data_IF_786094564097
#
_entry.id   IF_786094564097
#
_cell.length_a   1.000
_cell.length_b   1.000
_cell.length_c   1.000
_cell.angle_alpha   90.00
_cell.angle_beta   90.00
_cell.angle_gamma   90.00
#
_symmetry.space_group_name_H-M   'P 1'
#
loop_
_entity.id
_entity.type
_entity.pdbx_description
1 polymer ?
#
# COMPACT_ATOMS: atom_id res chain seq x y z
N UNK A 1 -11.51 -47.04 17.23
CA UNK A 1 -10.44 -46.63 18.00
C UNK A 1 -9.25 -45.41 18.16
N UNK A 2 -9.42 -43.78 18.26
CA UNK A 2 -8.55 -43.52 17.63
C UNK A 2 -7.38 -43.86 18.39
N UNK A 3 -6.19 -43.80 18.10
CA UNK A 3 -4.81 -44.35 18.37
C UNK A 3 -4.67 -42.52 18.95
N UNK A 4 -4.30 -41.57 20.31
CA UNK A 4 -4.09 -40.88 21.23
C UNK A 4 -3.04 -41.00 20.24
N UNK A 5 -1.89 -39.65 19.85
CA UNK A 5 -0.75 -39.02 19.54
C UNK A 5 0.10 -39.24 20.75
N UNK A 6 0.75 -39.89 20.81
CA UNK A 6 2.35 -39.77 21.71
C UNK A 6 2.48 -38.45 22.17
N UNK A 7 2.41 -37.78 23.51
CA UNK A 7 3.45 -36.52 23.25
C UNK A 7 4.42 -36.25 23.23
N UNK A 8 5.61 -36.91 23.20
CA UNK A 8 6.36 -36.72 21.90
C UNK A 8 6.00 -36.62 20.62
N UNK A 9 5.06 -37.24 20.40
CA UNK A 9 5.08 -36.66 18.53
C UNK A 9 4.34 -35.35 18.44
N UNK A 10 3.38 -35.50 19.52
CA UNK A 10 3.04 -33.77 20.06
C UNK A 10 4.05 -32.85 19.87
N UNK A 11 5.06 -32.74 20.20
CA UNK A 11 6.35 -32.27 20.94
C UNK A 11 6.73 -31.72 19.69
N UNK A 12 6.91 -32.65 18.54
CA UNK A 12 7.84 -32.87 16.94
C UNK A 12 7.12 -31.44 16.32
N UNK A 13 5.56 -31.26 16.84
CA UNK A 13 4.63 -30.82 15.86
C UNK A 13 5.10 -28.94 16.85
N UNK A 14 5.93 -28.47 17.24
CA UNK A 14 6.74 -27.66 17.74
C UNK A 14 6.71 -26.72 16.64
N UNK A 15 5.09 -26.47 16.44
CA UNK A 15 5.21 -24.89 15.25
C UNK A 15 5.34 -23.60 16.77
N UNK A 16 7.37 -23.75 16.99
CA UNK A 16 7.42 -22.68 17.82
C UNK A 16 6.98 -21.22 17.04
N UNK A 17 6.05 -21.42 17.89
CA UNK A 17 4.69 -20.40 17.24
C UNK A 17 5.30 -18.87 16.81
N UNK A 18 5.91 -18.96 15.42
CA UNK A 18 5.39 -17.76 14.74
C UNK A 18 4.55 -17.47 14.61
N UNK A 19 3.63 -16.78 15.62
CA UNK A 19 2.92 -16.09 16.36
C UNK A 19 3.34 -14.60 15.66
N UNK A 20 3.32 -14.36 14.98
CA UNK A 20 3.48 -12.86 14.74
C UNK A 20 2.29 -12.20 15.52
N UNK A 21 2.99 -11.93 16.83
CA UNK A 21 1.86 -11.05 17.43
C UNK A 21 1.93 -9.39 16.69
N UNK A 22 0.71 -9.53 16.16
CA UNK A 22 -0.25 -8.48 15.87
C UNK A 22 0.13 -7.40 16.59
N UNK A 23 1.48 -6.53 17.18
CA UNK A 23 1.30 -5.46 17.84
C UNK A 23 1.13 -4.62 16.99
N UNK A 24 -0.32 -3.89 17.89
CA UNK A 24 -0.96 -2.68 16.82
C UNK A 24 0.05 -1.06 16.75
N UNK A 25 0.47 -0.90 15.74
CA UNK A 25 1.03 0.33 15.89
C UNK A 25 0.64 0.99 16.65
N UNK A 26 1.67 1.84 17.30
CA UNK A 26 1.19 3.15 18.09
C UNK A 26 0.76 4.23 17.09
N UNK A 27 0.21 5.46 17.54
CA UNK A 27 -0.34 6.77 17.02
C UNK A 27 0.69 7.44 16.14
N UNK A 28 2.20 7.30 16.90
CA UNK A 28 3.55 7.57 16.72
C UNK A 28 3.86 7.34 15.47
N UNK A 29 3.90 6.17 15.21
CA UNK A 29 3.93 5.21 14.33
C UNK A 29 3.52 4.99 13.00
N UNK A 30 1.95 5.37 13.05
CA UNK A 30 0.87 5.63 11.94
C UNK A 30 1.09 6.55 11.71
N UNK A 31 1.45 7.64 12.16
CA UNK A 31 1.90 9.53 11.65
C UNK A 31 3.27 8.88 10.96
N UNK A 32 4.20 8.80 11.54
CA UNK A 32 5.44 8.33 10.02
C UNK A 32 5.16 7.62 9.17
N UNK A 33 4.37 6.55 9.21
CA UNK A 33 4.26 5.78 8.09
C UNK A 33 3.43 6.53 7.33
N UNK A 34 2.26 7.55 7.59
CA UNK A 34 1.58 8.67 6.69
C UNK A 34 2.66 9.62 6.22
N UNK A 35 3.35 10.13 7.24
CA UNK A 35 4.53 11.18 6.47
C UNK A 35 5.31 11.00 5.02
N UNK A 36 5.65 9.47 5.44
CA UNK A 36 6.56 8.64 4.31
C UNK A 36 5.85 8.21 2.77
N UNK A 37 4.40 8.47 3.23
CA UNK A 37 3.34 7.66 2.10
C UNK A 37 3.02 8.98 1.43
N UNK A 38 3.07 9.76 2.46
CA UNK A 38 2.68 11.13 1.48
C UNK A 38 3.83 12.31 0.86
N UNK A 39 4.82 11.76 1.14
CA UNK A 39 5.91 12.31 0.51
C UNK A 39 6.38 11.73 -0.67
N UNK A 40 6.05 9.96 -0.31
CA UNK A 40 6.66 9.29 -1.69
C UNK A 40 5.15 9.90 -2.72
N UNK A 41 3.99 10.09 -2.66
CA UNK A 41 2.81 10.50 -3.23
C UNK A 41 3.27 11.89 -4.09
N UNK A 42 3.92 12.98 -3.37
CA UNK A 42 4.45 14.32 -3.77
C UNK A 42 5.22 13.67 -5.08
N UNK A 43 6.33 12.92 -4.35
CA UNK A 43 7.49 12.26 -5.86
C UNK A 43 6.65 11.45 -6.66
N UNK A 44 5.38 11.40 -7.06
CA UNK A 44 4.60 10.47 -8.05
C UNK A 44 4.68 8.96 -8.09
N UNK A 45 4.47 8.74 -6.51
CA UNK A 45 4.26 7.12 -6.36
C UNK A 45 2.89 7.03 -6.58
N UNK A 46 2.88 6.00 -7.79
CA UNK A 46 1.50 5.43 -8.30
C UNK A 46 0.11 5.28 -7.53
N UNK A 47 -0.93 5.70 -7.79
CA UNK A 47 -1.83 5.36 -6.98
C UNK A 47 -2.37 4.40 -6.84
N UNK A 48 -3.28 3.74 -5.82
CA UNK A 48 -3.64 2.58 -6.09
C UNK A 48 -4.76 2.15 -7.10
N UNK A 49 -5.30 1.56 -8.17
CA UNK A 49 -6.38 1.23 -8.71
C UNK A 49 -7.15 0.35 -8.26
N UNK A 50 -9.01 0.26 -9.18
CA UNK A 50 -9.48 -0.59 -7.96
C UNK A 50 -9.08 -1.96 -8.88
N UNK A 51 -9.08 -3.03 -7.45
CA UNK A 51 -8.32 -4.18 -7.71
C UNK A 51 -9.55 -5.33 -7.72
N UNK A 52 -10.56 -5.09 -7.82
CA UNK A 52 -11.51 -6.43 -7.68
C UNK A 52 -12.91 -5.55 -8.77
N UNK A 53 -13.50 -6.24 -9.46
CA UNK A 53 -14.35 -5.72 -10.25
C UNK A 53 -15.92 -5.33 -9.26
N UNK A 54 -16.18 -5.97 -8.50
CA UNK A 54 -16.54 -5.05 -7.44
C UNK A 54 -16.45 -3.40 -7.18
N UNK A 55 -14.71 -3.03 -6.63
CA UNK A 55 -14.32 -2.10 -6.99
C UNK A 55 -14.50 -1.09 -7.58
N UNK A 56 -13.91 -1.81 -9.53
CA UNK A 56 -14.47 -0.89 -10.81
C UNK A 56 -15.86 -0.69 -11.04
N UNK A 57 -16.98 -1.61 -10.19
CA UNK A 57 -18.21 -1.51 -10.95
C UNK A 57 -18.42 -0.01 -9.75
N UNK A 58 -18.25 -0.29 -8.30
CA UNK A 58 -18.57 0.84 -7.41
C UNK A 58 -18.34 2.57 -8.11
N UNK A 59 -16.59 1.94 -8.60
CA UNK A 59 -16.36 3.30 -9.23
C UNK A 59 -16.63 3.93 -10.35
N UNK A 60 -16.97 3.14 -10.82
CA UNK A 60 -17.67 3.30 -12.41
C UNK A 60 -19.26 3.96 -12.04
N UNK A 61 -19.97 3.60 -11.06
CA UNK A 61 -21.53 4.19 -10.64
C UNK A 61 -21.52 5.33 -9.08
N UNK A 62 -20.50 5.47 -8.98
CA UNK A 62 -20.23 6.71 -8.40
C UNK A 62 -19.46 7.61 -8.45
N UNK A 63 -19.16 7.52 -10.33
CA UNK A 63 -18.39 8.71 -10.91
C UNK A 63 -19.36 9.61 -11.23
N UNK A 64 -18.93 10.94 -11.39
CA UNK A 64 -19.64 12.18 -11.36
C UNK A 64 -20.79 12.56 -10.13
N UNK A 65 -20.36 11.90 -8.89
CA UNK A 65 -21.41 12.25 -7.87
C UNK A 65 -20.83 13.73 -6.96
N UNK A 66 -20.03 14.87 -7.65
CA UNK A 66 -19.63 15.86 -7.10
C UNK A 66 -20.79 16.70 -6.41
N UNK A 67 -20.66 17.66 -5.05
CA UNK A 67 -21.73 18.16 -4.70
C UNK A 67 -22.83 17.54 -3.92
N UNK A 68 -22.51 16.51 -3.49
CA UNK A 68 -23.93 15.49 -3.31
C UNK A 68 -23.59 15.10 -1.80
N UNK A 69 -24.90 15.69 -0.72
CA UNK A 69 -24.07 15.26 0.49
C UNK A 69 -24.07 13.91 0.86
N UNK A 70 -23.50 13.48 2.40
CA UNK A 70 -22.62 12.55 2.91
C UNK A 70 -24.11 11.19 2.68
N UNK A 71 -24.99 11.96 3.13
CA UNK A 71 -26.44 10.99 3.28
C UNK A 71 -27.03 10.57 1.51
N UNK A 72 -26.93 11.03 0.25
CA UNK A 72 -26.76 11.18 -0.77
C UNK A 72 -26.11 9.74 -1.13
N UNK A 73 -24.79 10.42 -0.89
CA UNK A 73 -23.69 9.67 -1.49
C UNK A 73 -23.65 8.37 -0.57
N UNK A 74 -23.84 8.15 0.33
CA UNK A 74 -24.28 6.72 1.49
C UNK A 74 -25.53 6.05 0.26
N UNK A 75 -26.63 6.79 0.21
CA UNK A 75 -27.70 6.07 -0.51
C UNK A 75 -27.04 5.28 -1.83
N UNK A 76 -26.48 6.01 -2.77
CA UNK A 76 -25.84 5.76 -3.71
C UNK A 76 -24.76 4.79 -3.54
N UNK A 77 -24.21 4.36 -2.44
CA UNK A 77 -23.13 3.44 -2.60
C UNK A 77 -24.10 2.10 -2.05
N UNK A 78 -24.83 2.35 -1.42
CA UNK A 78 -26.01 1.18 -1.19
C UNK A 78 -26.86 0.21 -2.53
N UNK A 79 -27.40 1.48 -2.84
CA UNK A 79 -27.78 0.98 -4.10
C UNK A 79 -27.07 0.84 -5.04
N UNK A 80 -25.79 1.17 -5.69
CA UNK A 80 -24.77 0.77 -6.38
C UNK A 80 -24.31 -1.03 -5.72
N UNK A 81 -24.15 -0.97 -4.77
CA UNK A 81 -23.99 -2.19 -3.43
C UNK A 81 -24.97 -3.70 -4.19
N UNK A 82 -26.45 -3.09 -3.90
CA UNK A 82 -27.34 -3.81 -4.54
C UNK A 82 -27.69 -4.24 -6.15
N UNK A 83 -27.54 -3.14 -6.59
CA UNK A 83 -26.99 -3.54 -8.14
C UNK A 83 -25.62 -4.41 -8.38
N UNK A 84 -24.91 -4.61 -7.76
CA UNK A 84 -23.79 -5.79 -7.95
C UNK A 84 -24.14 -7.15 -7.67
N UNK A 85 -25.02 -6.98 -6.35
CA UNK A 85 -25.48 -8.20 -5.97
C UNK A 85 -26.54 -9.35 -7.04
N UNK A 86 -27.19 -8.14 -7.38
CA UNK A 86 -28.08 -8.57 -8.97
C UNK A 86 -27.93 -8.79 -10.24
N UNK A 87 -26.37 -8.21 -10.09
CA UNK A 87 -25.65 -8.45 -11.83
C UNK A 87 -25.65 -9.83 -12.28
N UNK A 88 -26.05 -10.17 -13.00
CA UNK A 88 -25.46 -11.63 -13.77
C UNK A 88 -24.06 -12.27 -13.66
N UNK A 89 -23.82 -13.00 -13.87
CA UNK A 89 -22.28 -13.20 -13.44
C UNK A 89 -21.54 -13.36 -14.87
N UNK A 90 -21.99 -12.86 -16.09
CA UNK A 90 -21.09 -12.51 -17.10
C UNK A 90 -20.87 -11.30 -16.96
N UNK A 91 -22.09 -10.55 -16.59
CA UNK A 91 -21.39 -9.13 -16.55
C UNK A 91 -20.47 -9.20 -15.37
N UNK A 92 -20.56 -9.71 -14.49
CA UNK A 92 -19.46 -9.26 -13.19
C UNK A 92 -18.32 -9.73 -13.88
N UNK A 93 -17.84 -11.09 -14.81
CA UNK A 93 -16.79 -11.65 -15.41
C UNK A 93 -15.86 -10.15 -16.08
N UNK A 94 -16.64 -9.48 -16.76
CA UNK A 94 -16.12 -8.01 -17.39
C UNK A 94 -15.43 -7.10 -16.58
N UNK A 95 -16.31 -6.84 -15.16
CA UNK A 95 -15.77 -6.24 -14.52
C UNK A 95 -13.89 -6.74 -13.85
N UNK A 96 -14.12 -8.05 -13.40
CA UNK A 96 -12.94 -9.13 -13.21
C UNK A 96 -12.28 -8.97 -13.66
N UNK A 97 -12.07 -9.18 -15.51
CA UNK A 97 -11.31 -9.05 -16.20
C UNK A 97 -10.57 -7.17 -16.00
N UNK A 98 -11.16 -6.59 -16.46
CA UNK A 98 -10.91 -5.28 -15.83
C UNK A 98 -10.17 -4.76 -14.54
N UNK A 99 -10.41 -5.72 -13.48
CA UNK A 99 -9.76 -5.48 -12.20
C UNK A 99 -8.62 -6.16 -12.02
N UNK A 100 -8.36 -7.16 -12.98
CA UNK A 100 -7.08 -8.19 -13.67
C UNK A 100 -6.38 -6.79 -14.45
N UNK A 101 -6.40 -6.48 -15.71
CA UNK A 101 -5.81 -5.44 -15.85
C UNK A 101 -5.02 -4.22 -14.93
N UNK A 102 -5.53 -3.49 -14.43
CA UNK A 102 -5.90 -2.67 -13.32
C UNK A 102 -4.53 -2.78 -12.67
N UNK A 103 -4.42 -4.20 -11.86
CA UNK A 103 -3.62 -4.95 -10.76
C UNK A 103 -1.85 -5.13 -11.77
N UNK A 104 -2.30 -5.64 -13.27
CA UNK A 104 -1.47 -5.49 -13.66
C UNK A 104 -0.61 -4.50 -14.36
N UNK A 105 -1.41 -3.32 -14.50
CA UNK A 105 -0.81 -1.91 -15.18
C UNK A 105 0.05 -1.42 -13.80
N UNK A 106 -0.71 -0.85 -12.46
CA UNK A 106 -0.38 -0.72 -11.43
C UNK A 106 0.88 -1.18 -10.64
N UNK A 107 0.88 -2.60 -10.84
CA UNK A 107 2.10 -3.39 -10.56
C UNK A 107 3.30 -2.73 -11.38
N UNK A 108 2.88 -2.82 -12.72
CA UNK A 108 4.10 -1.96 -13.70
C UNK A 108 4.24 -0.15 -13.68
N UNK A 109 3.28 0.59 -13.10
CA UNK A 109 4.31 1.17 -12.61
C UNK A 109 4.85 1.52 -11.50
N UNK A 110 4.21 1.05 -10.27
CA UNK A 110 5.11 0.60 -9.11
C UNK A 110 6.55 0.22 -9.41
N UNK A 111 7.05 -0.66 -9.82
CA UNK A 111 8.02 -1.65 -10.71
C UNK A 111 9.00 -0.14 -11.46
N UNK A 112 8.46 0.77 -12.95
CA UNK A 112 8.89 1.46 -13.37
C UNK A 112 9.20 2.78 -12.31
N UNK A 113 8.50 3.05 -11.41
CA UNK A 113 8.52 4.08 -10.45
C UNK A 113 9.78 3.76 -9.27
N UNK A 114 9.90 2.43 -9.31
CA UNK A 114 11.11 2.33 -8.10
C UNK A 114 12.44 2.13 -8.87
N UNK A 115 12.39 2.13 -10.35
CA UNK A 115 13.29 1.67 -11.17
C UNK A 115 13.76 3.20 -11.31
N UNK A 116 12.85 4.19 -11.48
CA UNK A 116 13.10 5.81 -11.58
C UNK A 116 13.76 6.21 -10.68
N UNK A 117 13.82 6.01 -9.30
CA UNK A 117 13.82 6.81 -8.16
C UNK A 117 15.09 5.36 -7.61
N UNK A 118 15.94 4.47 -8.59
CA UNK A 118 16.64 3.68 -7.94
C UNK A 118 16.42 3.24 -6.80
N UNK A 119 15.40 2.41 -6.10
CA UNK A 119 15.36 1.95 -5.18
C UNK A 119 14.71 0.26 -5.52
N UNK A 120 14.82 -0.30 -4.48
CA UNK A 120 14.44 -2.04 -4.71
C UNK A 120 13.06 -2.32 -4.91
N UNK A 121 12.73 -2.80 -5.77
CA UNK A 121 11.23 -2.86 -6.25
C UNK A 121 10.67 -3.69 -4.74
N UNK A 122 9.10 -3.36 -4.85
CA UNK A 122 7.91 -4.23 -3.56
C UNK A 122 7.11 -3.86 -4.34
N UNK A 123 5.89 -4.66 -4.10
CA UNK A 123 4.41 -4.52 -4.70
C UNK A 123 3.84 -3.91 -3.10
N UNK A 124 4.75 -3.54 -1.86
CA UNK A 124 4.10 -2.86 -1.13
C UNK A 124 4.21 -1.15 -1.28
N UNK A 125 3.64 -0.26 -1.48
CA UNK A 125 3.45 1.29 -1.74
C UNK A 125 4.11 1.60 -0.11
N UNK A 126 3.91 0.93 0.69
CA UNK A 126 4.22 1.54 2.35
C UNK A 126 5.98 1.40 1.84
N UNK A 127 6.44 -0.37 1.57
CA UNK A 127 7.72 -0.19 1.68
C UNK A 127 8.39 0.73 0.56
N UNK A 128 8.03 0.69 -0.22
CA UNK A 128 8.63 1.57 -1.59
C UNK A 128 8.68 3.45 -1.03
N UNK A 129 7.64 3.93 0.10
CA UNK A 129 7.37 5.27 0.36
C UNK A 129 8.94 4.67 1.58
N UNK A 130 8.78 3.53 1.67
CA UNK A 130 10.14 3.95 3.48
C UNK A 130 11.07 4.09 2.66
N UNK A 131 11.29 3.57 1.62
CA UNK A 131 12.74 3.10 0.88
C UNK A 131 12.81 4.62 0.03
N UNK A 132 12.17 5.35 -0.39
CA UNK A 132 12.30 6.35 -1.41
C UNK A 132 12.55 7.76 0.21
N UNK A 133 11.77 7.25 1.38
CA UNK A 133 12.08 8.05 2.28
C UNK A 133 13.47 8.69 3.03
N UNK A 134 14.25 7.21 3.38
CA UNK A 134 15.05 6.72 3.92
C UNK A 134 16.54 7.00 2.73
N UNK A 135 16.29 6.94 1.58
CA UNK A 135 17.56 7.40 0.45
C UNK A 135 17.16 9.00 0.68
N UNK A 136 16.41 9.79 0.99
CA UNK A 136 16.16 11.31 0.82
C UNK A 136 16.84 11.98 2.01
N UNK A 137 16.80 11.22 3.00
CA UNK A 137 17.01 11.74 4.21
C UNK A 137 17.98 11.29 4.84
N UNK A 138 18.94 10.15 4.10
CA UNK A 138 20.00 9.55 3.91
C UNK A 138 20.91 10.73 3.49
N UNK A 139 20.70 10.82 2.32
CA UNK A 139 21.77 11.83 0.94
C UNK A 139 21.35 13.21 2.22
N UNK A 140 20.13 13.72 2.62
CA UNK A 140 20.11 15.06 3.27
C UNK A 140 21.21 15.13 4.39
N UNK A 141 21.56 14.18 5.22
CA UNK A 141 21.94 14.02 6.52
C UNK A 141 23.84 13.78 6.06
N UNK A 142 23.69 13.34 4.76
CA UNK A 142 24.93 13.27 4.47
C UNK A 142 25.96 14.37 3.83
N UNK A 143 24.54 15.25 3.13
CA UNK A 143 25.28 16.93 2.74
C UNK A 143 25.26 17.84 3.57
N UNK A 144 24.83 17.81 4.65
CA UNK A 144 24.46 18.45 5.92
C UNK A 144 25.70 18.29 7.02
N UNK A 145 26.21 17.14 6.78
CA UNK A 145 27.70 16.80 7.35
C UNK A 145 29.08 17.06 6.30
N UNK A 146 28.79 17.11 5.38
CA UNK A 146 29.89 17.50 4.06
C UNK A 146 29.91 19.05 4.64
N UNK A 147 28.96 19.77 4.28
CA UNK A 147 28.82 20.95 4.52
C UNK A 147 29.24 21.63 6.00
N UNK A 148 29.14 21.26 7.33
CA UNK A 148 29.78 21.64 7.99
C UNK A 148 31.24 20.95 8.15
N UNK A 149 31.93 20.04 7.45
CA UNK A 149 33.23 19.65 7.35
C UNK A 149 34.06 20.91 6.41
N UNK A 150 33.15 21.03 5.18
CA UNK A 150 33.78 22.37 4.45
C UNK A 150 33.75 23.68 5.27
N UNK A 151 32.84 24.17 6.27
CA UNK A 151 33.19 25.24 7.25
C UNK A 151 34.10 24.92 7.48
N UNK A 152 34.64 23.96 8.38
CA UNK A 152 35.50 23.72 9.15
C UNK A 152 36.93 24.02 8.67
N UNK A 153 36.90 24.55 7.27
CA UNK A 153 38.93 24.13 6.16
C UNK A 153 38.56 25.33 5.62
N UNK A 154 37.71 26.73 5.93
CA UNK A 154 38.44 28.06 5.56
C UNK A 154 39.87 28.74 6.42
N UNK A 155 41.05 28.43 6.04
CA UNK A 155 41.74 29.07 6.94
C UNK A 155 41.67 30.24 6.83
N UNK A 156 41.63 31.12 8.03
CA UNK A 156 42.13 32.74 8.10
C UNK A 156 43.35 33.35 7.47
N UNK A 157 43.01 33.73 6.59
CA UNK A 157 43.99 34.49 5.91
C UNK A 157 44.94 35.64 7.37
#
# INVERSE_FOLDING_TARGET
>A
MYKATSPAELAKLNLGSRITTFVPKTSKEKMESRKKLTFARKHGLPKPQPLTGYMVFIHEKLSGNKGLSLQDMTAKLSDASKAWQNLPESNKEAYNMRASENKLSHLRDLKAWADENEIQFSKRSSVLASRLYAKHHGKAAAAAAAAKANSAKSPSK
#
